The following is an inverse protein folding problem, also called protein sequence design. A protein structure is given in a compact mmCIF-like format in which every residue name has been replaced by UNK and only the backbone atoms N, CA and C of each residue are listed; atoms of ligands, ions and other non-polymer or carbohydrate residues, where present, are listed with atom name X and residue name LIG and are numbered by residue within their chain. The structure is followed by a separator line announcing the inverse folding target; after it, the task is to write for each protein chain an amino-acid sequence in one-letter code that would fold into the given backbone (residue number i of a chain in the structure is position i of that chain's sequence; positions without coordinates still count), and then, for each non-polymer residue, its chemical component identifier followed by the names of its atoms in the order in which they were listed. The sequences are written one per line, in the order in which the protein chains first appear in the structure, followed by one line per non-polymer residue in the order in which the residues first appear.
data_IF_218292170817
#
_entry.id   IF_218292170817
#
_cell.length_a   1.000
_cell.length_b   1.000
_cell.length_c   1.000
_cell.angle_alpha   90.00
_cell.angle_beta   90.00
_cell.angle_gamma   90.00
#
_symmetry.space_group_name_H-M   'P 1'
#
loop_
_entity.id
_entity.type
_entity.pdbx_description
1 polymer ?
#
# COMPACT_ATOMS: atom_id res chain seq x y z
N UNK A 1 1.24 11.32 1.61
CA UNK A 1 1.71 9.81 0.94
C UNK A 1 3.03 9.42 1.53
N UNK A 2 4.30 10.88 0.64
CA UNK A 2 5.84 10.71 0.39
C UNK A 2 6.35 10.38 1.83
N UNK A 3 5.83 11.49 2.90
CA UNK A 3 6.40 11.85 4.14
C UNK A 3 6.47 10.16 4.79
N UNK A 4 4.88 9.87 4.80
CA UNK A 4 4.64 8.64 5.81
C UNK A 4 5.30 7.23 5.49
N UNK A 5 5.80 7.48 3.93
CA UNK A 5 6.27 6.20 3.31
C UNK A 5 8.03 6.55 3.68
N UNK A 6 8.26 7.67 3.53
CA UNK A 6 9.89 7.82 3.99
C UNK A 6 10.15 7.89 5.46
N UNK A 7 9.13 7.98 6.31
CA UNK A 7 9.24 7.53 7.82
C UNK A 7 9.36 6.06 8.08
N UNK A 8 8.43 5.63 7.52
CA UNK A 8 8.20 4.28 7.51
C UNK A 8 9.42 3.31 6.92
N UNK A 9 10.42 3.58 5.82
CA UNK A 9 11.43 3.96 5.17
C UNK A 9 13.08 3.86 6.58
N UNK A 10 12.52 4.66 6.88
CA UNK A 10 13.64 5.38 8.17
C UNK A 10 13.45 4.08 9.09
N UNK A 11 12.70 4.16 9.75
CA UNK A 11 12.46 3.06 10.99
C UNK A 11 12.18 1.61 10.06
N UNK A 12 13.16 1.46 9.56
CA UNK A 12 13.09 0.19 8.74
C UNK A 12 12.16 -0.51 8.46
N UNK A 13 10.93 -0.54 8.29
CA UNK A 13 9.47 -1.03 8.30
C UNK A 13 9.52 -1.96 6.91
N UNK A 14 10.22 -1.02 5.87
CA UNK A 14 9.92 -1.57 4.85
C UNK A 14 11.34 -2.50 4.48
N UNK A 15 12.41 -2.73 5.17
CA UNK A 15 13.67 -3.24 5.27
C UNK A 15 15.13 -2.34 4.69
N UNK A 16 14.23 -1.56 5.16
CA UNK A 16 15.39 -0.15 5.12
C UNK A 16 16.17 0.60 3.49
N UNK A 17 16.32 1.61 3.10
CA UNK A 17 17.38 1.75 1.89
C UNK A 17 16.33 1.83 0.51
N UNK A 18 16.28 1.60 -0.56
CA UNK A 18 15.67 1.80 -2.00
C UNK A 18 14.26 1.24 -1.82
N UNK A 19 14.00 0.22 -0.47
CA UNK A 19 13.02 -0.70 -0.97
C UNK A 19 11.40 0.30 -0.50
N UNK A 20 11.60 2.30 -0.47
CA UNK A 20 10.84 2.98 -0.75
C UNK A 20 10.23 2.93 -1.90
N UNK A 21 8.56 2.63 -2.19
CA UNK A 21 8.12 2.55 -3.83
C UNK A 21 7.96 3.74 -3.96
N UNK A 22 8.09 4.83 -3.40
CA UNK A 22 7.68 6.57 -3.20
C UNK A 22 9.38 7.33 -3.60
N UNK A 23 9.64 7.20 -4.61
CA UNK A 23 11.36 7.92 -5.11
C UNK A 23 12.25 7.41 -5.72
N UNK A 24 12.02 6.16 -5.72
CA UNK A 24 13.28 5.30 -6.27
C UNK A 24 12.77 3.99 -6.92
N UNK A 25 12.62 3.69 -8.44
CA UNK A 25 12.77 2.23 -8.55
C UNK A 25 13.54 1.25 -8.18
N UNK A 26 13.24 1.44 -6.85
CA UNK A 26 14.41 0.22 -6.22
C UNK A 26 13.38 -1.18 -6.23
N UNK A 27 14.58 -2.37 -5.59
CA UNK A 27 13.78 -3.50 -5.54
C UNK A 27 12.79 -3.53 -4.27
N UNK A 28 11.88 -3.77 -4.29
CA UNK A 28 10.81 -4.37 -2.92
C UNK A 28 11.17 -4.61 -1.82
N UNK A 29 10.54 -4.69 -0.87
CA UNK A 29 10.89 -5.35 0.18
C UNK A 29 11.25 -6.78 -0.02
N UNK A 30 11.57 -6.80 0.80
CA UNK A 30 11.97 -8.97 0.75
C UNK A 30 11.10 -9.27 0.83
N UNK A 31 9.86 -9.07 1.85
CA UNK A 31 8.77 -9.71 2.47
C UNK A 31 7.48 -8.92 2.43
N UNK A 32 6.40 -8.97 1.97
CA UNK A 32 4.99 -7.88 1.46
C UNK A 32 4.95 -7.15 3.40
N UNK A 33 4.87 -6.22 2.96
CA UNK A 33 4.59 -4.79 3.93
C UNK A 33 3.52 -4.56 4.38
N UNK A 34 2.51 -4.07 4.60
CA UNK A 34 1.43 -3.14 5.08
C UNK A 34 1.87 -1.83 5.87
N UNK A 35 1.30 -0.91 5.51
CA UNK A 35 1.66 0.23 6.41
C UNK A 35 -0.21 1.17 6.08
N UNK A 36 -0.48 1.65 7.53
CA UNK A 36 -1.65 2.74 7.88
C UNK A 36 -0.84 3.87 8.61
N UNK A 37 -1.20 5.23 7.35
CA UNK A 37 -1.17 5.79 8.63
C UNK A 37 -2.19 7.20 7.79
N UNK A 38 -2.36 8.31 8.72
CA UNK A 38 -3.49 9.37 8.55
C UNK A 38 -2.71 9.68 7.45
N UNK A 39 -3.87 10.46 6.97
CA UNK A 39 -3.64 11.45 5.66
C UNK A 39 -4.29 12.83 6.51
N UNK A 40 -5.32 12.94 6.84
CA UNK A 40 -6.36 14.03 7.63
C UNK A 40 -6.17 13.45 8.71
N UNK A 41 -5.56 14.20 9.79
CA UNK A 41 -5.58 14.02 11.26
C UNK A 41 -5.74 15.42 12.28
N UNK A 42 -7.05 15.26 12.89
CA UNK A 42 -7.51 16.19 13.91
C UNK A 42 -7.47 16.19 15.22
N UNK A 43 -7.15 14.86 15.71
CA UNK A 43 -6.58 14.93 17.20
C UNK A 43 -5.67 14.36 16.99
N UNK A 44 -4.94 13.63 18.40
CA UNK A 44 -3.34 13.48 18.53
C UNK A 44 -3.50 12.41 19.05
N UNK A 45 -4.79 11.52 18.61
CA UNK A 45 -4.55 10.17 18.92
C UNK A 45 -4.85 8.92 17.81
N UNK A 46 -4.66 7.71 18.37
CA UNK A 46 -4.31 6.60 17.31
C UNK A 46 -6.02 6.16 17.11
N UNK A 47 -6.76 7.13 17.78
CA UNK A 47 -8.79 5.98 16.69
C UNK A 47 -8.35 7.14 15.57
N UNK A 48 -9.12 6.47 14.46
CA UNK A 48 -10.06 7.09 13.37
C UNK A 48 -11.34 7.78 13.50
N UNK A 49 -11.32 9.07 13.38
CA UNK A 49 -12.79 9.87 13.86
C UNK A 49 -13.20 10.39 12.93
N UNK A 50 -14.58 10.30 13.24
CA UNK A 50 -15.42 11.26 12.18
C UNK A 50 -14.60 12.71 11.47
N UNK A 51 -14.21 12.52 9.83
CA UNK A 51 -13.40 13.76 9.26
C UNK A 51 -11.90 13.47 9.30
N UNK A 52 -11.76 12.25 9.94
CA UNK A 52 -9.81 11.86 9.73
C UNK A 52 -10.40 10.86 8.14
N UNK A 53 -9.01 10.86 7.54
CA UNK A 53 -8.82 9.86 6.93
C UNK A 53 -7.63 9.10 7.18
N UNK A 54 -7.75 7.77 6.82
CA UNK A 54 -6.57 7.26 7.15
C UNK A 54 -6.07 6.21 5.43
N UNK A 55 -5.10 5.77 5.22
CA UNK A 55 -4.35 5.16 4.23
C UNK A 55 -4.21 4.04 4.28
N UNK A 56 -4.49 2.64 3.82
CA UNK A 56 -3.47 1.53 3.93
C UNK A 56 -2.76 1.43 2.73
N UNK A 57 -1.31 0.96 2.62
CA UNK A 57 -0.50 1.11 1.65
C UNK A 57 -0.12 -0.68 1.87
N UNK A 58 -0.12 -1.36 0.90
CA UNK A 58 0.15 -2.72 0.55
C UNK A 58 1.92 -2.39 0.07
N UNK A 59 2.58 -2.48 0.40
CA UNK A 59 4.09 -2.89 -0.53
C UNK A 59 4.27 -4.43 -1.00
N UNK A 60 4.41 -4.98 -1.76
CA UNK A 60 4.68 -6.37 -2.51
C UNK A 60 5.88 -6.57 -2.42
N UNK A 61 6.35 -7.74 -1.50
CA UNK A 61 7.51 -8.24 -2.41
C UNK A 61 7.50 -8.54 -4.29
N UNK A 62 8.72 -8.80 -4.39
CA UNK A 62 8.66 -9.60 -5.36
C UNK A 62 8.33 -10.37 -5.87
N UNK A 63 8.36 -11.65 -5.09
CA UNK A 63 7.50 -12.97 -5.21
C UNK A 63 5.93 -13.11 -5.04
N UNK A 64 5.35 -12.04 -4.61
CA UNK A 64 4.14 -11.71 -3.52
C UNK A 64 3.18 -10.73 -4.57
N UNK A 65 4.05 -10.53 -5.76
CA UNK A 65 3.40 -9.11 -6.49
C UNK A 65 2.16 -9.57 -7.64
N UNK A 66 1.25 -9.21 -7.30
CA UNK A 66 -0.09 -10.06 -8.27
C UNK A 66 0.63 -9.76 -9.45
N UNK A 67 0.40 -10.81 -10.42
CA UNK A 67 -0.06 -11.12 -11.72
C UNK A 67 -0.89 -10.07 -12.26
N UNK A 68 -1.35 -9.58 -13.60
CA UNK A 68 -2.32 -9.11 -14.22
C UNK A 68 -3.34 -10.23 -14.45
N UNK A 69 -4.99 -9.45 -14.01
CA UNK A 69 -6.43 -10.30 -14.08
C UNK A 69 -5.99 -11.25 -13.06
N UNK A 70 -4.99 -11.12 -11.56
CA UNK A 70 -5.02 -11.63 -10.58
C UNK A 70 -5.95 -11.35 -9.56
N UNK A 71 -6.60 -11.48 -8.65
CA UNK A 71 -7.50 -11.06 -7.72
C UNK A 71 -6.59 -10.42 -6.22
N UNK A 72 -6.79 -9.62 -5.78
CA UNK A 72 -5.83 -9.19 -4.31
C UNK A 72 -7.30 -9.06 -3.28
N UNK A 73 -6.95 -9.75 -2.68
CA UNK A 73 -7.83 -9.66 -1.16
C UNK A 73 -6.98 -8.97 -0.31
N UNK A 74 -7.72 -8.03 0.60
CA UNK A 74 -7.11 -7.18 2.02
C UNK A 74 -8.13 -7.05 2.95
N UNK A 75 -7.89 -7.86 4.23
CA UNK A 75 -8.99 -7.63 5.22
C UNK A 75 -8.53 -6.47 6.42
N UNK A 76 -8.85 -5.50 6.79
CA UNK A 76 -9.38 -4.29 7.92
C UNK A 76 -9.84 -5.34 9.08
N UNK A 77 -8.99 -5.87 10.18
CA UNK A 77 -9.45 -6.44 11.44
C UNK A 77 -9.25 -4.95 12.27
N UNK A 78 -10.65 -4.79 12.99
CA UNK A 78 -10.44 -3.51 13.93
C UNK A 78 -10.86 -4.13 15.49
N UNK A 79 -10.22 -3.51 16.26
CA UNK A 79 -10.16 -4.29 17.75
C UNK A 79 -12.26 -4.29 18.21
N UNK A 80 -12.98 -3.47 17.87
CA UNK A 80 -14.43 -3.19 17.65
C UNK A 80 -14.76 -3.33 16.02
N UNK A 81 -15.83 -3.51 16.35
CA UNK A 81 -16.98 -3.57 14.95
C UNK A 81 -16.58 -4.85 13.99
N UNK A 82 -17.39 -4.13 12.54
CA UNK A 82 -17.17 -5.47 11.49
C UNK A 82 -16.07 -5.11 10.86
N UNK A 83 -15.12 -6.34 10.15
CA UNK A 83 -14.11 -5.92 9.18
C UNK A 83 -14.26 -5.33 8.13
N UNK A 84 -13.25 -4.96 7.46
CA UNK A 84 -13.75 -3.72 6.27
C UNK A 84 -12.50 -4.91 5.06
N UNK A 85 -13.35 -5.66 4.17
CA UNK A 85 -12.92 -6.28 3.00
C UNK A 85 -12.47 -5.41 1.67
N UNK A 86 -11.75 -5.20 1.12
CA UNK A 86 -11.50 -4.93 -0.03
C UNK A 86 -11.27 -6.37 -1.24
N UNK A 87 -11.45 -5.66 -2.05
CA UNK A 87 -11.10 -7.10 -3.15
C UNK A 87 -11.23 -6.21 -4.59
N UNK A 88 -9.91 -6.44 -5.55
CA UNK A 88 -9.79 -5.67 -6.50
C UNK A 88 -9.45 -6.60 -7.43
N UNK A 89 -9.60 -7.11 -8.82
CA UNK A 89 -9.06 -7.63 -9.95
C UNK A 89 -7.60 -6.86 -10.13
N UNK A 90 -6.61 -7.17 -10.49
CA UNK A 90 -5.57 -6.32 -11.73
C UNK A 90 -5.75 -5.94 -12.62
N UNK A 91 -5.87 -5.00 -13.06
CA UNK A 91 -5.88 -4.48 -14.55
C UNK A 91 -5.10 -5.12 -15.37
N UNK A 92 -5.45 -5.73 -16.64
CA UNK A 92 -4.56 -6.62 -17.96
C UNK A 92 -3.44 -5.15 -17.89
N UNK A 93 -2.26 -5.74 -17.65
CA UNK A 93 -1.07 -4.81 -18.71
C UNK A 93 -1.02 -4.90 -19.95
N UNK A 94 -1.29 -3.69 -20.11
CA UNK A 94 -1.36 -3.56 -21.97
C UNK A 94 -0.37 -2.39 -21.91
N UNK A 95 0.99 -3.47 -22.48
CA UNK A 95 2.48 -2.66 -22.84
C UNK A 95 2.54 -2.51 -24.58
N UNK A 96 1.47 -2.83 -25.11
CA UNK A 96 0.98 -2.58 -26.52
C UNK A 96 -0.17 -1.75 -26.86
N UNK A 97 0.35 -0.09 -27.02
CA UNK A 97 -0.02 0.52 -28.06
C UNK A 97 0.12 -0.08 -29.11
N UNK A 98 -0.67 -0.82 -29.72
CA UNK A 98 -0.81 -1.34 -31.32
C UNK A 98 -1.37 0.21 -31.98
N UNK A 99 -0.16 0.59 -32.84
CA UNK A 99 -0.65 1.64 -34.21
C UNK A 99 -1.03 0.72 -35.28
N UNK A 100 -2.10 1.33 -35.40
CA UNK A 100 -3.11 0.79 -35.93
C UNK A 100 -3.36 1.43 -37.82
N UNK A 101 -1.73 1.85 -37.93
CA UNK A 101 -1.75 2.19 -39.59
C UNK A 101 -1.49 3.54 -39.26
#
# INVERSE_FOLDING_TARGET
MTAAMAAANTAACLGGGSANPIGSPGTGPATTKAVVYWTVQKNTNEILEPGEHANLVIVYSNADRPSPSQEVKAELILDSGAPVEFQRTMPPMVDKFTNMG
#
